data_IF_321246990799
#
_entry.id   IF_321246990799
#
_cell.length_a   1.000
_cell.length_b   1.000
_cell.length_c   1.000
_cell.angle_alpha   90.00
_cell.angle_beta   90.00
_cell.angle_gamma   90.00
#
_symmetry.space_group_name_H-M   'P 1'
#
loop_
_entity.id
_entity.type
_entity.pdbx_description
1 polymer ?
#
# COMPACT_ATOMS: atom_id res chain seq x y z
N UNK A 1 0.14 -17.31 -8.48
CA UNK A 1 -0.48 -17.29 -7.57
C UNK A 1 -0.43 -16.05 -6.33
N UNK A 2 -1.13 -15.57 -6.16
CA UNK A 2 -0.49 -13.78 -5.14
C UNK A 2 -1.40 -14.53 -3.78
N UNK A 3 -0.93 -14.37 -2.76
CA UNK A 3 -1.18 -14.37 -1.32
C UNK A 3 -0.93 -13.19 -0.61
N UNK A 4 -1.49 -12.94 0.48
CA UNK A 4 -1.06 -11.75 1.57
C UNK A 4 -1.55 -12.16 2.58
N UNK A 5 -0.79 -11.99 3.74
CA UNK A 5 -0.69 -12.04 5.39
C UNK A 5 -0.44 -10.64 5.92
N UNK A 6 -1.54 -10.04 7.03
CA UNK A 6 -1.16 -8.89 7.56
C UNK A 6 -0.53 -9.54 8.49
N UNK A 7 1.19 -9.20 9.17
CA UNK A 7 1.54 -9.98 10.04
C UNK A 7 2.07 -8.62 10.96
N UNK A 8 2.00 -7.24 10.56
CA UNK A 8 1.87 -5.46 11.23
C UNK A 8 3.41 -5.59 12.06
N UNK A 9 4.59 -6.38 11.11
CA UNK A 9 6.01 -6.53 11.76
C UNK A 9 6.27 -5.02 12.14
N UNK A 10 5.90 -3.46 11.25
CA UNK A 10 6.20 -2.51 12.03
C UNK A 10 5.75 -2.20 13.32
N UNK A 11 5.24 -3.28 13.98
CA UNK A 11 4.14 -2.87 15.43
C UNK A 11 5.22 -2.52 16.27
N UNK A 12 5.64 -1.16 16.92
CA UNK A 12 5.98 -0.46 17.84
C UNK A 12 7.56 -0.08 17.57
N UNK A 13 8.03 -0.24 16.10
CA UNK A 13 9.11 0.05 15.98
C UNK A 13 9.53 1.50 15.84
N UNK A 14 8.66 2.13 15.60
CA UNK A 14 8.86 4.05 16.17
C UNK A 14 8.71 3.99 16.92
N UNK A 15 8.28 3.66 18.09
CA UNK A 15 8.33 4.14 19.48
C UNK A 15 9.80 3.72 20.19
N UNK A 16 10.33 2.06 19.93
CA UNK A 16 11.31 1.52 20.60
C UNK A 16 12.72 1.61 19.44
N UNK A 17 12.36 1.55 18.31
CA UNK A 17 13.73 1.78 17.53
C UNK A 17 13.61 -0.17 17.21
N UNK A 18 12.89 -1.01 17.37
CA UNK A 18 13.43 -2.73 16.94
C UNK A 18 12.32 -3.06 16.85
N UNK A 19 12.15 -4.37 16.06
CA UNK A 19 11.17 -5.32 15.76
C UNK A 19 10.96 -6.11 17.08
N UNK A 20 9.70 -5.96 17.42
CA UNK A 20 8.78 -6.33 18.79
C UNK A 20 9.36 -8.37 18.08
N UNK A 21 9.31 -9.02 19.26
CA UNK A 21 9.12 -10.36 19.34
C UNK A 21 8.09 -11.14 19.01
N UNK A 22 6.55 -10.40 19.29
CA UNK A 22 5.69 -10.98 18.67
C UNK A 22 5.33 -10.91 17.37
N UNK A 23 5.40 -9.74 16.70
CA UNK A 23 5.65 -9.24 15.32
C UNK A 23 6.66 -10.48 14.23
N UNK A 24 7.87 -10.81 14.76
CA UNK A 24 8.33 -11.31 14.11
C UNK A 24 8.21 -12.46 14.24
N UNK A 25 7.45 -13.37 15.04
CA UNK A 25 6.88 -15.04 15.11
C UNK A 25 5.95 -14.66 14.59
N UNK A 26 5.06 -14.06 14.04
CA UNK A 26 3.79 -13.57 13.17
C UNK A 26 4.75 -14.07 11.79
N UNK A 27 5.67 -13.24 11.46
CA UNK A 27 6.17 -13.24 10.04
C UNK A 27 6.57 -14.55 9.95
N UNK A 28 7.35 -15.07 10.82
CA UNK A 28 7.94 -16.61 10.38
C UNK A 28 7.08 -17.90 10.45
N UNK A 29 6.26 -17.90 11.06
CA UNK A 29 4.90 -18.65 10.74
C UNK A 29 4.57 -18.90 9.23
N UNK A 30 4.48 -17.43 8.49
CA UNK A 30 3.51 -16.95 7.57
C UNK A 30 4.76 -17.34 6.94
N UNK A 31 5.76 -17.08 6.61
CA UNK A 31 7.35 -17.43 6.16
C UNK A 31 7.31 -18.91 5.33
N UNK A 32 7.18 -19.62 7.01
CA UNK A 32 7.21 -21.19 6.22
C UNK A 32 6.42 -21.64 5.61
N UNK A 33 5.01 -21.03 5.91
CA UNK A 33 3.87 -21.43 4.67
C UNK A 33 4.28 -21.43 3.36
N UNK A 34 4.67 -20.39 3.17
CA UNK A 34 5.26 -19.30 1.62
C UNK A 34 6.40 -20.10 1.29
N UNK A 35 7.69 -20.14 1.99
CA UNK A 35 8.70 -21.11 1.45
C UNK A 35 8.28 -22.68 1.14
N UNK A 36 7.38 -23.41 1.82
CA UNK A 36 6.91 -24.79 1.20
C UNK A 36 5.94 -24.48 -0.16
N UNK A 37 5.04 -23.80 -0.46
CA UNK A 37 4.73 -23.30 -1.09
C UNK A 37 5.51 -23.05 -2.47
N UNK A 38 6.68 -22.14 -2.13
CA UNK A 38 7.78 -22.10 -3.12
C UNK A 38 7.97 -22.99 -3.60
N UNK A 39 8.81 -24.27 -2.65
CA UNK A 39 8.85 -25.69 -3.36
C UNK A 39 8.17 -26.10 -4.22
N UNK A 40 7.27 -25.99 -3.65
CA UNK A 40 5.92 -27.25 -4.51
C UNK A 40 5.78 -26.69 -5.65
N UNK A 41 6.39 -25.38 -6.30
CA UNK A 41 6.00 -25.11 -7.48
C UNK A 41 7.17 -24.77 -8.06
N UNK A 42 8.55 -25.27 -7.41
CA UNK A 42 9.45 -25.32 -8.75
C UNK A 42 9.98 -24.16 -9.19
N UNK A 43 9.85 -23.17 -8.32
CA UNK A 43 10.19 -21.55 -9.02
C UNK A 43 11.83 -21.74 -9.25
N UNK A 44 12.23 -21.63 -10.44
CA UNK A 44 13.59 -20.61 -10.56
C UNK A 44 14.61 -19.94 -9.98
N UNK A 45 13.96 -18.99 -9.81
CA UNK A 45 14.59 -18.11 -8.94
C UNK A 45 13.33 -17.70 -7.85
N UNK A 46 13.72 -16.87 -6.44
CA UNK A 46 12.86 -16.45 -5.82
C UNK A 46 13.67 -15.04 -5.04
N UNK A 47 12.70 -14.33 -4.75
CA UNK A 47 13.51 -13.36 -4.01
C UNK A 47 12.74 -12.69 -2.68
N UNK A 48 13.01 -12.44 -1.33
CA UNK A 48 12.58 -12.03 -0.19
C UNK A 48 12.94 -10.54 -0.18
N UNK A 49 12.15 -9.35 0.05
CA UNK A 49 12.52 -8.29 0.15
C UNK A 49 12.51 -7.40 1.36
N UNK A 50 12.93 -6.76 1.89
CA UNK A 50 12.26 -5.71 2.93
C UNK A 50 12.59 -4.70 3.06
N UNK A 51 11.02 -3.94 3.49
CA UNK A 51 11.53 -2.60 3.59
C UNK A 51 11.42 -1.54 4.82
N UNK A 52 11.10 -0.25 4.60
CA UNK A 52 10.89 0.87 5.82
C UNK A 52 11.06 -0.43 7.66
N UNK A 53 10.17 -0.53 7.67
CA UNK A 53 10.11 -1.54 9.19
C UNK A 53 11.50 -2.61 9.72
N UNK A 54 12.02 -3.14 8.29
CA UNK A 54 13.32 -4.22 8.76
C UNK A 54 14.69 -3.25 8.65
N UNK A 55 14.39 -1.70 7.69
CA UNK A 55 15.60 -1.04 7.56
C UNK A 55 15.77 0.35 8.65
N UNK A 56 14.78 0.40 8.99
CA UNK A 56 14.60 1.13 10.06
C UNK A 56 15.14 0.71 11.65
N UNK A 57 14.65 -0.54 11.93
CA UNK A 57 14.81 -0.96 13.16
C UNK A 57 16.28 -1.78 13.06
N UNK A 58 17.01 -1.27 14.99
CA UNK A 58 18.29 -1.78 15.05
C UNK A 58 18.55 -3.12 15.00
N UNK A 59 17.48 -3.84 15.08
CA UNK A 59 17.97 -5.33 14.69
C UNK A 59 17.23 -6.02 13.34
N UNK A 60 17.30 -5.03 12.25
CA UNK A 60 16.51 -5.54 11.11
C UNK A 60 17.51 -6.34 10.44
N UNK A 61 18.66 -5.76 10.81
CA UNK A 61 20.09 -6.88 9.87
C UNK A 61 19.92 -8.26 10.74
N UNK A 62 19.76 -8.85 11.86
CA UNK A 62 19.26 -9.75 12.76
C UNK A 62 18.57 -10.77 12.18
N UNK A 63 16.85 -9.69 11.60
CA UNK A 63 16.04 -10.41 11.45
C UNK A 63 16.41 -10.75 10.10
N UNK A 64 16.80 -10.29 8.97
CA UNK A 64 17.21 -10.51 7.72
C UNK A 64 17.89 -11.41 7.82
N UNK A 65 19.07 -11.90 8.82
CA UNK A 65 19.92 -12.92 8.76
C UNK A 65 19.15 -14.21 8.55
N UNK A 66 17.91 -13.82 10.10
CA UNK A 66 16.89 -15.03 10.53
C UNK A 66 15.95 -15.90 9.45
N UNK A 67 15.60 -14.85 8.55
CA UNK A 67 14.82 -15.48 7.17
C UNK A 67 15.85 -16.26 6.45
N UNK A 68 16.70 -16.07 5.92
CA UNK A 68 17.79 -16.52 5.36
C UNK A 68 18.28 -17.69 5.87
N UNK A 69 18.57 -18.16 6.96
CA UNK A 69 19.21 -19.29 7.97
C UNK A 69 17.61 -20.55 7.91
N UNK A 70 16.39 -19.61 8.23
CA UNK A 70 15.30 -20.60 8.49
C UNK A 70 14.70 -21.38 6.89
N UNK A 71 14.97 -20.16 5.98
CA UNK A 71 13.49 -20.57 4.84
C UNK A 71 14.46 -20.53 3.54
N UNK A 72 15.99 -20.18 3.36
CA UNK A 72 16.72 -19.97 2.49
C UNK A 72 16.18 -18.97 1.09
N UNK A 73 15.41 -17.92 1.99
CA UNK A 73 15.32 -16.92 1.36
C UNK A 73 16.12 -15.68 1.61
N UNK A 74 16.81 -15.66 0.53
CA UNK A 74 18.18 -14.14 0.41
C UNK A 74 16.91 -13.00 0.28
N UNK A 75 17.02 -12.33 1.74
CA UNK A 75 16.22 -11.35 2.32
C UNK A 75 17.16 -9.90 2.18
N UNK A 76 16.27 -9.11 0.48
CA UNK A 76 17.33 -7.96 0.46
C UNK A 76 16.43 -6.43 1.34
N UNK A 77 17.10 -6.24 2.09
CA UNK A 77 16.44 -4.35 2.76
C UNK A 77 16.98 -3.93 1.95
N UNK A 78 15.63 -3.21 0.92
CA UNK A 78 15.64 -2.18 -0.02
C UNK A 78 15.74 -0.80 0.74
N UNK A 79 16.70 0.20 -0.08
CA UNK A 79 16.47 1.43 -0.14
C UNK A 79 15.13 1.78 0.17
N UNK A 80 15.00 3.34 0.21
CA UNK A 80 13.58 4.48 0.02
C UNK A 80 13.20 4.44 -1.43
N UNK A 81 14.88 4.58 -2.21
CA UNK A 81 14.55 4.64 -3.36
C UNK A 81 14.69 3.47 -4.51
N UNK A 82 14.99 2.23 -4.28
CA UNK A 82 15.14 1.04 -4.78
C UNK A 82 13.38 0.50 -4.63
N UNK A 83 12.91 0.64 -3.20
CA UNK A 83 11.15 0.74 -3.23
C UNK A 83 10.87 1.49 -4.16
N UNK A 84 10.44 2.50 -3.78
CA UNK A 84 9.86 3.71 -5.15
C UNK A 84 10.59 3.37 -6.87
N UNK A 85 11.00 2.76 -6.64
CA UNK A 85 11.65 2.14 -8.46
C UNK A 85 10.88 1.00 -8.21
N UNK A 86 10.89 0.02 -7.48
CA UNK A 86 10.32 -1.34 -7.81
C UNK A 86 8.76 -1.21 -7.84
N UNK A 87 8.18 -0.09 -7.21
CA UNK A 87 6.70 0.42 -6.47
C UNK A 87 6.47 0.81 -7.54
N UNK A 88 6.78 1.90 -8.48
CA UNK A 88 6.76 2.83 -9.66
C UNK A 88 7.12 1.55 -11.04
N UNK A 89 7.79 0.61 -11.22
CA UNK A 89 7.63 0.19 -12.59
C UNK A 89 6.54 -0.99 -12.41
N UNK A 90 6.69 -1.53 -11.18
CA UNK A 90 5.24 -2.42 -11.48
C UNK A 90 3.82 -2.06 -11.14
N UNK A 91 3.89 -0.80 -10.74
CA UNK A 91 2.49 -0.32 -10.57
C UNK A 91 2.27 -0.01 -12.06
N UNK A 92 3.43 0.70 -12.90
CA UNK A 92 2.75 1.40 -14.34
C UNK A 92 3.35 0.41 -15.11
N UNK A 93 3.41 -1.27 -15.27
CA UNK A 93 3.98 -2.40 -15.85
C UNK A 93 2.67 -2.57 -16.87
N UNK A 94 1.36 -2.62 -16.68
CA UNK A 94 -0.04 -2.26 -17.77
C UNK A 94 0.04 -1.28 -18.67
N UNK A 95 1.07 -0.16 -18.24
CA UNK A 95 0.45 1.09 -19.39
C UNK A 95 1.57 1.07 -20.64
N UNK A 96 0.53 1.49 -21.39
CA UNK A 96 1.30 1.93 -23.02
C UNK A 96 2.99 2.29 -22.92
N UNK A 97 4.12 2.30 -23.65
CA UNK A 97 5.06 2.45 -23.54
C UNK A 97 5.45 3.90 -24.03
N UNK A 98 3.94 4.50 -24.70
CA UNK A 98 4.10 5.42 -25.48
C UNK A 98 3.35 6.64 -24.03
N UNK A 99 2.60 6.06 -23.82
CA UNK A 99 2.12 7.10 -22.16
C UNK A 99 3.25 7.86 -21.36
N UNK A 100 2.90 8.68 -21.47
CA UNK A 100 4.11 9.94 -21.25
C UNK A 100 3.75 11.43 -19.87
N UNK A 101 2.63 10.80 -19.68
CA UNK A 101 1.72 11.88 -18.61
C UNK A 101 2.22 11.91 -17.67
N UNK A 102 2.75 12.64 -16.53
CA UNK A 102 3.11 12.54 -15.29
C UNK A 102 2.34 12.18 -14.65
N UNK A 103 2.46 11.23 -13.62
CA UNK A 103 1.60 10.29 -13.33
C UNK A 103 1.92 10.25 -11.33
N UNK A 104 1.21 9.48 -10.47
CA UNK A 104 1.52 9.43 -9.61
C UNK A 104 1.19 8.15 -8.79
N UNK A 105 2.66 7.24 -8.25
CA UNK A 105 1.75 6.29 -7.61
C UNK A 105 1.14 6.23 -6.29
N UNK A 106 0.38 6.28 -5.57
CA UNK A 106 -0.02 6.12 -4.72
C UNK A 106 0.02 4.68 -3.51
N UNK A 107 0.81 4.24 -2.65
CA UNK A 107 1.17 2.71 -2.09
C UNK A 107 0.72 3.56 -0.87
N UNK A 108 -0.65 3.06 -0.31
CA UNK A 108 -1.16 3.24 1.13
C UNK A 108 -0.94 2.03 2.25
N UNK A 109 0.22 2.27 2.83
CA UNK A 109 0.58 1.05 3.79
C UNK A 109 0.44 1.39 5.70
N UNK A 110 0.32 0.11 6.15
CA UNK A 110 -0.50 0.25 7.85
C UNK A 110 0.42 1.71 8.13
N UNK A 111 1.74 1.87 7.77
CA UNK A 111 2.04 2.70 8.80
C UNK A 111 2.84 3.90 7.99
N UNK A 112 3.04 4.20 6.83
CA UNK A 112 3.36 4.83 5.76
C UNK A 112 2.46 4.91 4.44
N UNK A 113 2.57 6.02 3.33
CA UNK A 113 2.24 6.31 2.48
C UNK A 113 3.14 6.40 1.63
N UNK A 114 3.54 6.13 0.26
CA UNK A 114 4.75 6.07 -0.70
C UNK A 114 4.20 7.03 -1.28
N UNK A 115 4.67 8.11 -2.19
CA UNK A 115 4.16 8.84 -3.13
C UNK A 115 4.97 8.89 -3.97
N UNK A 116 5.14 8.08 -5.46
CA UNK A 116 6.04 8.02 -6.49
C UNK A 116 5.63 8.92 -7.75
N UNK A 117 6.53 9.77 -8.13
CA UNK A 117 6.01 10.36 -9.09
C UNK A 117 6.73 10.30 -10.61
N UNK A 118 6.42 10.10 -11.66
CA UNK A 118 7.24 10.15 -12.79
C UNK A 118 6.24 9.93 -14.52
N UNK A 119 7.27 9.96 -14.89
CA UNK A 119 6.53 10.13 -16.72
C UNK A 119 6.90 8.73 -17.35
N UNK A 120 6.27 7.91 -17.97
CA UNK A 120 7.27 6.43 -18.76
C UNK A 120 7.39 5.96 -17.88
N UNK A 121 8.86 5.56 -18.24
CA UNK A 121 9.94 4.21 -17.24
C UNK A 121 10.42 5.44 -16.27
N UNK A 122 10.78 7.08 -16.30
CA UNK A 122 11.22 7.81 -15.25
C UNK A 122 10.66 8.02 -14.38
N UNK A 123 10.92 7.29 -12.95
CA UNK A 123 11.24 8.68 -11.99
C UNK A 123 11.19 9.47 -12.19
N UNK A 124 10.54 11.24 -11.49
CA UNK A 124 10.79 12.46 -11.20
C UNK A 124 10.91 12.17 -9.99
N UNK A 125 10.55 12.34 -8.78
CA UNK A 125 9.91 12.57 -7.29
C UNK A 125 9.15 11.26 -7.26
N UNK A 126 10.33 11.11 -5.17
CA UNK A 126 9.70 9.73 -4.29
C UNK A 126 9.57 10.44 -3.16
N UNK A 127 8.52 10.10 -2.09
CA UNK A 127 8.49 10.24 -0.79
C UNK A 127 7.62 9.62 0.01
N UNK A 128 8.44 8.82 1.18
CA UNK A 128 7.39 7.92 1.95
C UNK A 128 6.73 8.95 2.93
N UNK A 129 5.92 9.13 3.03
CA UNK A 129 5.11 9.93 4.25
C UNK A 129 4.73 9.06 5.35
N UNK A 130 4.91 9.49 6.39
CA UNK A 130 4.24 8.95 7.78
C UNK A 130 2.59 8.70 7.58
N UNK A 131 2.05 8.75 6.68
CA UNK A 131 0.59 8.97 6.81
C UNK A 131 0.45 6.92 6.69
N UNK A 132 0.14 6.79 8.10
CA UNK A 132 -0.51 5.06 7.56
C UNK A 132 -2.08 4.72 8.51
N UNK A 133 -2.32 3.89 7.50
CA UNK A 133 -3.96 3.61 7.80
C UNK A 133 -4.32 3.17 9.07
N UNK A 134 -3.28 2.25 9.65
CA UNK A 134 -3.44 1.97 10.99
C UNK A 134 -2.83 2.96 12.29
N UNK A 135 -2.30 4.03 12.05
CA UNK A 135 -1.47 5.04 12.51
C UNK A 135 -2.89 6.25 12.59
N UNK A 136 -3.33 6.16 11.83
CA UNK A 136 -4.65 7.32 11.46
C UNK A 136 -5.57 7.25 11.55
N UNK A 137 -6.28 6.20 12.14
CA UNK A 137 -7.72 5.19 12.66
C UNK A 137 -7.13 5.42 13.88
N UNK A 138 -6.03 5.10 14.48
CA UNK A 138 -5.84 5.28 16.11
C UNK A 138 -5.96 6.73 16.34
N UNK A 139 -5.43 7.36 15.93
CA UNK A 139 -4.62 9.09 16.19
C UNK A 139 -6.35 10.24 15.65
N UNK A 140 -7.10 9.27 15.07
CA UNK A 140 -8.20 10.63 14.19
C UNK A 140 -9.58 9.86 14.22
N UNK A 141 -10.02 8.73 14.65
CA UNK A 141 -10.79 7.98 14.57
C UNK A 141 -11.36 6.90 15.71
N UNK A 142 -10.92 7.23 16.76
CA UNK A 142 -11.93 6.77 18.30
C UNK A 142 -13.38 6.36 18.12
N UNK A 143 -14.20 6.88 17.65
CA UNK A 143 -15.55 6.38 17.93
C UNK A 143 -15.73 5.42 16.57
N UNK A 144 -16.73 4.58 16.35
CA UNK A 144 -17.21 4.17 15.39
C UNK A 144 -18.76 3.60 15.82
N UNK A 145 -19.14 4.18 14.72
CA UNK A 145 -18.56 4.83 13.66
C UNK A 145 -18.06 6.01 13.12
N UNK A 146 -17.17 6.43 12.77
CA UNK A 146 -16.86 7.96 12.66
C UNK A 146 -17.63 8.79 12.84
N UNK A 147 -17.34 10.06 13.22
CA UNK A 147 -17.82 11.77 13.59
C UNK A 147 -17.71 12.33 12.28
N UNK A 148 -18.62 13.16 11.03
CA UNK A 148 -17.59 13.82 10.37
C UNK A 148 -17.05 14.85 10.58
N UNK A 149 -16.84 15.28 11.93
CA UNK A 149 -15.73 16.28 12.78
C UNK A 149 -14.22 15.58 12.62
N UNK A 150 -14.07 14.08 12.89
CA UNK A 150 -13.43 13.38 12.78
C UNK A 150 -12.22 12.65 11.79
N UNK A 151 -13.75 12.84 10.81
CA UNK A 151 -13.63 12.38 9.05
C UNK A 151 -12.50 13.98 8.75
N UNK A 152 -13.20 15.21 9.06
CA UNK A 152 -12.99 16.01 8.58
C UNK A 152 -11.34 16.94 8.92
N UNK A 153 -11.31 16.42 10.27
CA UNK A 153 -9.50 16.27 10.79
C UNK A 153 -8.74 15.81 10.57
N UNK A 154 -9.29 14.43 10.00
CA UNK A 154 -8.19 12.95 9.29
C UNK A 154 -7.89 13.90 7.94
N UNK A 155 -9.06 14.18 7.35
CA UNK A 155 -8.82 14.38 6.15
C UNK A 155 -7.61 15.80 5.72
N UNK A 156 -7.81 17.05 6.76
CA UNK A 156 -6.97 17.98 6.89
C UNK A 156 -5.57 17.77 7.88
N UNK A 157 -5.52 17.06 8.19
CA UNK A 157 -3.92 16.48 8.89
C UNK A 157 -3.31 15.66 7.81
N UNK A 158 -3.83 14.86 6.72
CA UNK A 158 -3.25 14.39 5.93
C UNK A 158 -2.90 15.24 4.38
N UNK A 159 -4.25 15.86 4.40
CA UNK A 159 -3.59 17.54 3.15
C UNK A 159 -2.62 17.97 3.66
N UNK A 160 -2.28 18.34 4.79
CA UNK A 160 -0.78 19.63 5.73
C UNK A 160 -0.22 18.31 5.53
N UNK A 161 0.36 17.32 5.92
CA UNK A 161 1.40 16.02 5.33
C UNK A 161 1.51 16.20 3.62
N UNK A 162 0.77 15.85 3.19
CA UNK A 162 0.90 15.64 1.70
C UNK A 162 1.32 17.28 0.99
N UNK A 163 0.88 18.46 1.42
CA UNK A 163 1.34 19.54 1.12
C UNK A 163 2.81 20.20 1.79
N UNK A 164 3.41 19.32 2.53
CA UNK A 164 4.66 19.78 3.33
C UNK A 164 5.92 18.67 2.47
N UNK A 165 4.94 17.39 2.20
CA UNK A 165 5.74 16.35 1.69
C UNK A 165 6.47 16.39 0.02
N UNK A 166 5.27 17.01 -0.66
CA UNK A 166 5.33 17.11 -1.66
C UNK A 166 5.51 18.55 -2.91
N UNK A 167 6.64 18.81 -3.32
CA UNK A 167 6.25 20.22 -3.85
C UNK A 167 5.11 20.58 -4.91
N UNK A 168 4.90 21.61 -4.73
CA UNK A 168 3.49 21.96 -5.37
C UNK A 168 3.96 21.79 -6.77
N UNK A 169 5.26 22.10 -7.55
CA UNK A 169 5.44 22.32 -9.23
C UNK A 169 5.48 20.31 -9.50
N UNK A 170 5.97 19.72 -8.30
CA UNK A 170 5.51 18.34 -8.77
C UNK A 170 3.67 17.61 -8.64
N UNK A 171 3.22 18.34 -7.84
CA UNK A 171 1.54 18.07 -7.79
C UNK A 171 0.97 18.77 -9.02
N UNK A 172 1.21 20.08 -9.09
CA UNK A 172 0.46 20.40 -10.28
C UNK A 172 1.08 20.07 -11.46
N UNK A 173 2.39 19.22 -11.99
CA UNK A 173 2.43 18.60 -13.15
C UNK A 173 1.81 17.36 -13.41
N UNK A 174 1.33 16.92 -12.40
CA UNK A 174 1.21 15.68 -12.16
C UNK A 174 -0.64 15.54 -12.74
N UNK A 175 -0.93 14.80 -13.28
CA UNK A 175 -1.91 14.64 -14.33
C UNK A 175 -2.77 13.18 -14.27
N UNK A 176 -2.18 11.90 -13.80
CA UNK A 176 -3.28 10.42 -13.48
C UNK A 176 -2.35 10.33 -12.18
N UNK A 177 -3.61 9.53 -11.72
CA UNK A 177 -3.00 8.84 -10.54
C UNK A 177 -3.43 7.62 -10.47
N UNK A 178 -2.07 6.61 -10.00
CA UNK A 178 -2.25 5.17 -9.93
C UNK A 178 -2.22 4.56 -8.55
N UNK A 179 -3.09 4.08 -7.98
CA UNK A 179 -3.38 3.40 -6.58
C UNK A 179 -2.98 1.98 -5.92
N UNK A 180 -2.34 1.75 -5.26
CA UNK A 180 -1.47 -0.20 -5.42
C UNK A 180 -2.53 -0.62 -3.55
N UNK A 181 -1.62 -1.50 -3.68
CA UNK A 181 -1.97 -2.28 -2.35
C UNK A 181 -3.14 -2.08 -1.78
N UNK A 182 -3.32 -2.25 -0.58
CA UNK A 182 -4.54 -2.87 0.21
C UNK A 182 -5.93 -2.06 -0.26
N UNK A 183 -5.77 -0.64 0.47
CA UNK A 183 -6.72 0.46 0.51
C UNK A 183 -7.45 0.34 -0.44
N UNK A 184 -6.53 0.62 -1.75
CA UNK A 184 -7.28 0.83 -3.25
C UNK A 184 -8.16 -0.68 -3.63
N UNK A 185 -7.43 -1.57 -3.86
CA UNK A 185 -8.05 -2.55 -4.56
C UNK A 185 -8.98 -3.40 -3.29
N UNK A 186 -9.24 -3.05 -2.48
CA UNK A 186 -10.30 -2.90 -1.38
C UNK A 186 -11.45 -2.02 -2.39
N UNK A 187 -11.23 -0.76 -2.11
CA UNK A 187 -12.01 0.68 -2.46
C UNK A 187 -12.30 0.03 -3.97
N UNK A 188 -11.60 -0.84 -4.80
CA UNK A 188 -12.36 -1.62 -6.19
C UNK A 188 -12.77 -2.67 -6.25
N UNK A 189 -12.29 -3.65 -5.34
CA UNK A 189 -13.44 -4.56 -5.19
C UNK A 189 -15.22 -4.44 -4.57
N UNK A 190 -14.97 -3.89 -3.69
CA UNK A 190 -16.45 -2.83 -3.04
C UNK A 190 -17.12 -2.18 -3.91
N UNK A 191 -16.49 -1.17 -5.24
CA UNK A 191 -17.52 -0.65 -5.93
C UNK A 191 -17.81 -1.58 -7.00
N UNK A 192 -16.96 -2.56 -7.91
CA UNK A 192 -16.97 -3.95 -8.68
C UNK A 192 -18.28 -4.81 -7.94
N UNK A 193 -18.42 -4.75 -6.36
CA UNK A 193 -19.35 -5.77 -5.78
C UNK A 193 -18.65 -6.96 -5.77
N UNK A 194 -17.56 -7.72 -5.68
CA UNK A 194 -16.55 -9.10 -6.10
C UNK A 194 -17.30 -9.96 -4.96
N UNK A 195 -17.63 -11.10 -5.19
CA UNK A 195 -17.47 -11.88 -3.87
C UNK A 195 -16.27 -12.33 -3.30
N UNK A 196 -15.32 -12.66 -4.91
CA UNK A 196 -13.96 -13.38 -4.52
C UNK A 196 -13.00 -12.15 -5.30
N UNK A 197 -11.18 -11.85 -4.37
CA UNK A 197 -10.69 -10.85 -5.63
C UNK A 197 -10.15 -11.71 -6.70
N UNK A 198 -10.49 -10.55 -7.81
CA UNK A 198 -9.84 -11.13 -8.95
C UNK A 198 -9.53 -10.11 -9.67
N UNK A 199 -7.96 -10.28 -10.09
CA UNK A 199 -7.01 -9.17 -10.17
C UNK A 199 -7.31 -8.79 -11.67
N UNK A 200 -7.86 -9.70 -12.32
CA UNK A 200 -8.06 -9.43 -13.85
C UNK A 200 -9.31 -7.76 -13.75
N UNK A 201 -10.44 -8.16 -12.96
CA UNK A 201 -11.12 -6.84 -12.59
C UNK A 201 -11.11 -6.03 -11.75
N UNK A 202 -10.00 -5.76 -11.11
CA UNK A 202 -9.32 -4.71 -10.58
C UNK A 202 -8.15 -4.11 -11.28
N UNK A 203 -7.64 -4.80 -11.50
CA UNK A 203 -6.38 -4.35 -12.66
C UNK A 203 -6.67 -2.94 -13.78
N UNK A 204 -6.32 -2.03 -13.30
CA UNK A 204 -6.95 -0.38 -14.56
C UNK A 204 -8.10 -0.43 -13.86
N UNK A 205 -9.21 -0.54 -12.92
CA UNK A 205 -10.43 -0.16 -13.01
C UNK A 205 -10.30 1.08 -11.55
N UNK A 206 -11.12 1.88 -12.67
CA UNK A 206 -10.75 3.77 -12.39
C UNK A 206 -12.18 4.16 -11.20
N UNK A 207 -11.43 4.78 -9.90
CA UNK A 207 -12.18 4.84 -9.23
C UNK A 207 -12.19 6.36 -9.72
N UNK A 208 -13.61 7.33 -9.86
CA UNK A 208 -13.59 8.44 -10.19
C UNK A 208 -14.48 8.80 -8.42
N UNK A 209 -13.86 10.46 -8.31
CA UNK A 209 -14.28 11.30 -7.36
C UNK A 209 -15.20 10.93 -6.47
N UNK A 210 -16.65 11.26 -7.26
CA UNK A 210 -17.96 10.65 -7.00
C UNK A 210 -18.15 9.16 -6.47
N UNK A 211 -17.56 8.44 -6.73
CA UNK A 211 -17.34 6.82 -6.65
C UNK A 211 -16.19 6.47 -4.97
N UNK A 212 -15.26 7.38 -5.18
CA UNK A 212 -14.78 7.23 -3.82
C UNK A 212 -15.81 8.28 -3.02
N UNK A 213 -15.94 9.19 -3.04
CA UNK A 213 -17.09 10.04 -1.90
C UNK A 213 -18.19 9.25 -1.61
N UNK A 214 -18.90 8.15 -2.14
CA UNK A 214 -20.17 7.85 -1.91
C UNK A 214 -19.61 6.23 -0.97
N UNK A 215 -18.35 5.86 -1.36
CA UNK A 215 -17.73 4.77 -0.98
C UNK A 215 -17.76 5.20 0.83
N UNK A 216 -16.96 6.49 0.90
CA UNK A 216 -16.39 6.94 2.32
C UNK A 216 -17.36 7.50 3.34
N UNK A 217 -18.55 7.86 2.22
CA UNK A 217 -20.22 7.93 3.36
C UNK A 217 -20.60 7.05 3.80
N UNK A 218 -21.11 5.37 2.84
CA UNK A 218 -21.33 4.45 3.15
C UNK A 218 -20.58 3.99 3.96
N UNK A 219 -19.13 3.40 4.34
CA UNK A 219 -18.33 2.70 4.94
C UNK A 219 -18.29 3.33 6.56
N UNK A 220 -18.47 4.82 6.14
CA UNK A 220 -18.21 5.50 7.41
C UNK A 220 -19.37 5.93 8.82
N UNK A 221 -20.47 5.81 7.61
CA UNK A 221 -21.72 5.65 8.46
C UNK A 221 -21.88 4.02 8.76
N UNK A 222 -21.29 2.88 9.28
CA UNK A 222 -21.21 1.69 9.52
C UNK A 222 -19.94 1.40 10.56
N UNK A 223 -20.56 0.56 11.78
CA UNK A 223 -19.70 0.31 12.94
C UNK A 223 -18.69 -0.66 12.22
N UNK A 224 -17.79 -1.13 12.43
CA UNK A 224 -16.63 -1.84 12.65
C UNK A 224 -17.25 -3.25 11.84
N UNK A 225 -17.86 -3.89 13.00
CA UNK A 225 -18.59 -4.92 12.95
C UNK A 225 -19.60 -5.43 11.41
N UNK A 226 -19.84 -4.48 11.15
CA UNK A 226 -20.94 -4.11 9.75
C UNK A 226 -20.06 -4.16 8.65
N UNK A 227 -18.97 -3.30 8.62
CA UNK A 227 -18.15 -3.19 7.53
C UNK A 227 -17.24 -4.60 7.21
N UNK A 228 -16.80 -5.47 8.48
CA UNK A 228 -16.22 -6.76 8.15
C UNK A 228 -17.25 -7.62 6.84
N UNK A 229 -18.81 -7.30 6.70
CA UNK A 229 -19.53 -7.98 5.78
C UNK A 229 -19.81 -7.20 4.43
N UNK A 230 -19.24 -6.55 4.21
CA UNK A 230 -19.24 -5.37 3.30
C UNK A 230 -18.51 -6.57 1.90
N UNK A 231 -19.03 -6.87 0.86
CA UNK A 231 -18.90 -7.43 0.10
C UNK A 231 -17.49 -7.03 -0.83
N UNK A 232 -16.70 -7.71 -1.28
CA UNK A 232 -15.31 -6.60 -2.04
C UNK A 232 -14.16 -6.33 -0.48
N UNK A 233 -14.93 -6.26 0.69
CA UNK A 233 -13.88 -6.20 1.77
C UNK A 233 -13.40 -7.31 2.55
N UNK A 234 -12.21 -7.19 2.42
CA UNK A 234 -11.61 -8.32 3.61
C UNK A 234 -12.03 -7.26 4.80
N UNK A 235 -12.36 -8.85 5.52
CA UNK A 235 -12.69 -8.58 7.49
C UNK A 235 -11.45 -8.55 8.28
N UNK A 236 -10.53 -8.32 8.17
CA UNK A 236 -8.85 -7.75 8.97
C UNK A 236 -8.80 -6.19 8.47
N UNK A 237 -9.03 -5.78 7.45
CA UNK A 237 -9.48 -4.49 6.49
C UNK A 237 -10.21 -3.75 7.06
N UNK A 238 -11.00 -4.32 7.41
CA UNK A 238 -12.38 -3.18 8.13
C UNK A 238 -12.17 -2.24 8.98
N UNK A 239 -11.29 -2.08 10.26
CA UNK A 239 -11.22 -1.34 11.20
C UNK A 239 -10.25 -0.04 10.52
N UNK A 240 -9.67 -0.20 9.26
CA UNK A 240 -9.20 0.72 8.65
C UNK A 240 -9.61 1.26 7.06
N UNK A 241 -10.33 0.81 7.21
CA UNK A 241 -10.74 1.23 5.49
C UNK A 241 -11.39 2.65 5.06
N UNK A 242 -11.86 3.08 6.40
CA UNK A 242 -12.10 4.59 6.51
C UNK A 242 -11.49 5.50 6.10
N UNK A 243 -10.55 5.90 7.46
CA UNK A 243 -9.15 6.13 7.26
C UNK A 243 -8.42 5.80 5.66
N UNK A 244 -8.28 4.49 5.20
CA UNK A 244 -7.88 4.96 3.79
C UNK A 244 -8.43 5.29 2.82
N UNK A 245 -9.74 4.91 2.74
CA UNK A 245 -10.72 5.51 1.84
C UNK A 245 -10.05 7.50 1.95
N UNK A 246 -9.98 7.84 3.18
CA UNK A 246 -9.87 9.71 3.52
C UNK A 246 -8.59 9.75 2.93
N UNK A 247 -7.28 8.90 3.14
CA UNK A 247 -6.37 8.99 2.98
C UNK A 247 -5.83 9.14 0.82
N UNK A 248 -6.82 7.95 0.27
CA UNK A 248 -7.03 8.34 -1.05
C UNK A 248 -6.95 9.20 -1.56
N UNK A 249 -8.61 9.44 -0.95
CA UNK A 249 -9.14 11.04 -1.22
C UNK A 249 -8.76 12.72 -1.57
N UNK A 250 -7.94 12.44 -0.08
CA UNK A 250 -7.19 13.42 0.31
C UNK A 250 -6.33 14.01 -0.32
N UNK A 251 -5.46 12.54 -0.73
CA UNK A 251 -4.22 12.62 -1.55
C UNK A 251 -4.15 13.08 -3.24
N UNK A 252 -5.57 12.80 -3.90
CA UNK A 252 -5.95 13.46 -4.97
C UNK A 252 -6.45 14.61 -5.01
N UNK A 253 -7.11 15.01 -3.79
CA UNK A 253 -7.34 16.33 -3.09
C UNK A 253 -6.17 17.21 -3.59
N UNK A 254 -5.10 17.10 -3.03
CA UNK A 254 -3.63 18.12 -2.71
C UNK A 254 -3.26 18.03 -3.93
N UNK A 255 -3.30 16.75 -5.11
CA UNK A 255 -2.82 16.78 -6.57
C UNK A 255 -3.99 17.26 -7.45
N UNK A 256 -5.14 17.61 -7.21
CA UNK A 256 -5.91 18.20 -7.93
C UNK A 256 -6.98 17.28 -8.94
N UNK A 257 -6.79 15.97 -8.31
CA UNK A 257 -7.03 14.76 -9.73
C UNK A 257 -8.44 14.33 -9.51
N UNK A 258 -9.02 14.34 -10.38
CA UNK A 258 -10.35 13.56 -10.30
C UNK A 258 -10.81 12.35 -10.13
N UNK A 259 -9.27 11.37 -10.46
CA UNK A 259 -10.03 9.93 -10.55
C UNK A 259 -8.87 9.22 -10.08
N UNK A 260 -8.63 7.94 -9.92
CA UNK A 260 -7.56 7.42 -9.55
C UNK A 260 -7.88 5.82 -10.22
N UNK A 261 -6.54 5.96 -10.99
CA UNK A 261 -6.83 4.05 -11.71
C UNK A 261 -6.28 2.97 -10.41
N UNK A 262 -6.39 1.59 -10.50
CA UNK A 262 -6.15 0.73 -9.15
C UNK A 262 -5.21 -0.14 -9.88
N UNK A 263 -4.29 -0.77 -9.18
CA UNK A 263 -3.71 -1.32 -10.13
C UNK A 263 -3.06 -2.85 -8.48
N UNK A 264 -3.02 -3.93 -8.94
CA UNK A 264 -3.06 -4.87 -8.09
C UNK A 264 -1.49 -5.39 -8.29
N UNK A 265 -0.89 -4.46 -9.14
CA UNK A 265 0.70 -4.67 -9.49
C UNK A 265 1.61 -3.72 -8.86
N UNK A 266 2.61 -4.00 -7.45
CA UNK A 266 3.07 -3.27 -6.53
C UNK A 266 4.29 -3.56 -7.10
N UNK A 267 4.97 -3.10 -5.58
CA UNK A 267 6.43 -3.26 -5.39
C UNK A 267 6.74 -4.84 -5.75
N UNK A 268 6.17 -6.05 -4.98
CA UNK A 268 6.35 -7.44 -5.61
C UNK A 268 6.05 -7.64 -7.00
N UNK A 269 5.92 -6.96 -7.75
CA UNK A 269 5.50 -7.25 -9.30
C UNK A 269 6.71 -6.77 -9.92
N UNK A 270 6.98 -5.31 -9.48
CA UNK A 270 8.52 -4.86 -10.08
C UNK A 270 9.62 -5.55 -9.41
N UNK A 271 9.51 -6.16 -8.35
CA UNK A 271 10.51 -7.50 -8.09
C UNK A 271 10.72 -7.88 -8.70
N UNK A 272 9.68 -9.04 -9.67
CA UNK A 272 9.38 -9.95 -10.35
C UNK A 272 9.85 -9.89 -11.48
N UNK A 273 9.65 -8.74 -12.11
CA UNK A 273 10.18 -8.31 -13.33
C UNK A 273 11.70 -7.87 -13.12
N UNK A 274 11.91 -7.64 -12.50
CA UNK A 274 13.82 -7.94 -11.90
C UNK A 274 14.63 -8.97 -12.01
N UNK A 275 13.66 -9.69 -11.56
CA UNK A 275 14.26 -11.74 -11.01
C UNK A 275 13.81 -12.16 -12.64
N UNK A 276 12.94 -11.10 -13.35
CA UNK A 276 12.80 -12.43 -14.43
C UNK A 276 13.20 -11.55 -15.98
N UNK A 277 14.50 -10.65 -15.64
CA UNK A 277 15.40 -9.91 -16.82
C UNK A 277 14.52 -8.72 -17.36
N UNK A 278 13.43 -8.87 -16.86
CA UNK A 278 12.48 -7.84 -17.60
C UNK A 278 12.64 -5.99 -17.39
N UNK A 279 13.31 -5.47 -16.97
CA UNK A 279 13.21 -4.49 -16.40
C UNK A 279 14.28 -3.60 -17.79
#
# INVERSE_FOLDING_TARGET
MRESTVTRLGEGVDATGRLGEAPQQRVFATLERYAAQIREQDCEASAAVMTSAVRDASNGAEFAAAVRARYGLEGRTLSGSEEAAFTYVGATAARQADDTAELVVIDIGGGSTELVCGAGGRLGFHVSTQIGVVRHTERHLPSDPPSREELARLAADIGAHVADAVPAEVRERTQVAVAVAGTATSCAAIDLALERFDTAKVEGHVLARPTLDGLLERLAAMPVAERRKVRGLQADRAPTIVAGVVVLSSVLDAFGLGAVEISDRDILWGVAMELAGAG
#
